data_IF_426984741705
#
_entry.id   IF_426984741705
#
_cell.length_a   1.000
_cell.length_b   1.000
_cell.length_c   1.000
_cell.angle_alpha   90.00
_cell.angle_beta   90.00
_cell.angle_gamma   90.00
#
_symmetry.space_group_name_H-M   'P 1'
#
loop_
_entity.id
_entity.type
_entity.pdbx_description
1 polymer ?
#
# COMPACT_ATOMS: atom_id res chain seq x y z
N UNK A 1 7.06 -46.42 -3.71
CA UNK A 1 6.22 -46.12 -4.44
C UNK A 1 7.73 -44.71 -5.05
N UNK A 2 8.12 -44.95 -6.18
CA UNK A 2 9.22 -43.99 -6.96
C UNK A 2 8.34 -42.37 -7.57
N UNK A 3 8.46 -41.33 -7.04
CA UNK A 3 8.43 -40.09 -7.41
C UNK A 3 9.22 -40.01 -8.67
N UNK A 4 9.05 -39.87 -9.53
CA UNK A 4 9.94 -40.47 -10.95
C UNK A 4 9.80 -38.75 -11.28
N UNK A 5 10.94 -37.89 -10.72
CA UNK A 5 10.77 -35.76 -10.98
C UNK A 5 11.86 -36.42 -12.83
N UNK A 6 11.27 -36.63 -13.98
CA UNK A 6 12.02 -36.30 -15.23
C UNK A 6 11.75 -34.82 -14.94
N UNK A 7 13.10 -34.54 -14.26
CA UNK A 7 13.79 -32.85 -15.33
C UNK A 7 13.89 -33.07 -16.94
N UNK A 8 13.34 -32.81 -17.66
CA UNK A 8 13.25 -32.64 -18.94
C UNK A 8 12.99 -31.18 -18.97
N UNK A 9 14.14 -30.51 -19.34
CA UNK A 9 13.71 -29.41 -20.13
C UNK A 9 12.93 -29.23 -21.62
N UNK A 10 12.24 -28.88 -21.36
CA UNK A 10 11.14 -29.01 -22.88
C UNK A 10 11.16 -27.58 -23.08
N UNK A 11 12.29 -27.02 -23.73
CA UNK A 11 12.38 -25.72 -24.88
C UNK A 11 10.91 -25.07 -25.59
N UNK A 12 10.07 -24.55 -24.99
CA UNK A 12 9.05 -24.00 -25.87
C UNK A 12 9.85 -22.88 -26.59
N UNK A 13 10.28 -23.35 -27.55
CA UNK A 13 10.90 -22.54 -28.59
C UNK A 13 9.71 -21.48 -29.23
N UNK A 14 9.80 -20.31 -29.30
CA UNK A 14 9.24 -19.62 -30.02
C UNK A 14 9.39 -19.52 -31.30
N UNK A 15 8.78 -20.35 -32.41
CA UNK A 15 8.94 -20.20 -33.32
C UNK A 15 9.06 -18.32 -34.01
N UNK A 16 9.66 -17.93 -34.65
CA UNK A 16 9.93 -16.73 -35.58
C UNK A 16 9.04 -16.60 -36.37
N UNK A 17 7.63 -17.56 -36.01
CA UNK A 17 6.43 -17.09 -37.38
C UNK A 17 5.59 -15.52 -36.77
N UNK A 18 5.95 -15.23 -35.96
CA UNK A 18 5.36 -13.80 -35.61
C UNK A 18 5.22 -12.78 -36.72
N UNK A 19 6.18 -13.36 -37.64
CA UNK A 19 6.42 -12.22 -38.69
C UNK A 19 6.23 -12.55 -40.02
N UNK A 20 6.13 -13.44 -40.31
CA UNK A 20 5.76 -13.86 -41.79
C UNK A 20 4.97 -14.88 -42.10
N UNK A 21 4.31 -14.66 -43.47
CA UNK A 21 3.37 -15.87 -44.02
C UNK A 21 3.85 -17.10 -44.63
N UNK A 22 2.80 -17.75 -43.83
CA UNK A 22 3.54 -19.32 -44.28
C UNK A 22 4.01 -19.87 -45.84
N UNK A 23 5.05 -20.79 -45.70
CA UNK A 23 5.06 -21.65 -47.05
C UNK A 23 6.38 -22.45 -46.67
N UNK A 24 5.33 -24.62 -46.35
CA UNK A 24 6.42 -25.40 -47.01
C UNK A 24 7.26 -25.94 -45.92
N UNK A 25 6.78 -27.59 -45.95
CA UNK A 25 7.69 -28.59 -45.08
C UNK A 25 8.94 -28.51 -44.97
N UNK A 26 9.69 -29.13 -44.23
CA UNK A 26 9.87 -30.72 -43.97
C UNK A 26 10.87 -31.37 -42.88
N UNK A 27 10.98 -32.45 -42.47
CA UNK A 27 11.98 -33.17 -41.60
C UNK A 27 11.85 -32.93 -40.05
N UNK A 28 11.70 -33.66 -38.79
CA UNK A 28 11.98 -33.40 -37.50
C UNK A 28 12.59 -34.83 -37.58
N UNK A 29 14.13 -34.35 -37.03
CA UNK A 29 15.11 -35.80 -36.84
C UNK A 29 15.16 -35.80 -35.16
N UNK A 30 14.56 -36.54 -34.74
CA UNK A 30 14.74 -37.31 -33.24
C UNK A 30 15.78 -37.16 -32.77
N UNK A 31 16.81 -36.43 -32.15
CA UNK A 31 17.84 -37.22 -31.56
C UNK A 31 18.07 -37.19 -30.37
N UNK A 32 18.32 -38.68 -30.01
CA UNK A 32 18.36 -39.63 -28.88
C UNK A 32 19.96 -39.09 -27.77
N UNK A 33 19.21 -38.90 -27.10
CA UNK A 33 20.18 -38.46 -25.90
C UNK A 33 20.21 -39.29 -24.82
N UNK A 34 21.05 -39.73 -23.56
CA UNK A 34 21.45 -40.87 -23.18
C UNK A 34 21.19 -40.03 -21.91
N UNK A 35 20.85 -40.91 -20.83
CA UNK A 35 20.35 -40.48 -19.53
C UNK A 35 21.40 -40.16 -18.17
N UNK A 36 21.29 -38.69 -17.65
CA UNK A 36 22.70 -38.76 -16.79
C UNK A 36 22.54 -39.07 -16.10
N UNK A 37 23.01 -39.76 -15.28
CA UNK A 37 23.48 -40.57 -13.97
C UNK A 37 23.39 -39.45 -12.67
N UNK A 38 21.92 -40.01 -12.16
CA UNK A 38 21.63 -38.93 -10.61
C UNK A 38 21.93 -39.82 -9.31
N UNK A 39 22.44 -38.97 -8.56
CA UNK A 39 22.30 -39.00 -7.31
C UNK A 39 21.60 -38.51 -6.16
N UNK A 40 20.93 -39.39 -5.48
CA UNK A 40 20.02 -39.74 -5.09
C UNK A 40 20.49 -38.46 -3.59
N UNK A 41 21.86 -38.16 -3.02
CA UNK A 41 21.89 -37.90 -1.41
C UNK A 41 22.12 -36.63 -1.32
N UNK A 42 20.90 -35.75 -2.36
CA UNK A 42 21.05 -34.18 -2.08
C UNK A 42 20.28 -33.19 -1.75
N UNK A 43 18.54 -33.88 -1.62
CA UNK A 43 17.44 -33.16 -1.41
C UNK A 43 17.44 -33.53 -0.13
N UNK A 44 17.48 -32.30 0.75
CA UNK A 44 17.35 -32.05 1.66
C UNK A 44 16.56 -30.32 1.47
N UNK A 45 15.24 -30.29 1.21
CA UNK A 45 14.91 -28.85 1.90
C UNK A 45 14.54 -28.14 2.99
N UNK A 46 15.68 -27.52 3.52
CA UNK A 46 15.52 -27.04 4.26
C UNK A 46 13.57 -26.40 4.53
N UNK A 47 13.36 -26.87 5.45
CA UNK A 47 12.28 -25.82 6.11
C UNK A 47 12.55 -24.32 6.27
N UNK A 48 12.35 -23.30 5.26
CA UNK A 48 12.05 -22.06 5.35
C UNK A 48 11.29 -21.55 6.06
N UNK A 49 11.52 -21.48 7.24
CA UNK A 49 10.79 -19.96 8.07
C UNK A 49 9.95 -19.33 7.32
N UNK A 50 8.84 -18.83 6.60
CA UNK A 50 8.45 -18.08 5.77
C UNK A 50 8.90 -16.41 6.36
N UNK A 51 10.22 -16.59 5.36
CA UNK A 51 10.08 -14.54 5.31
C UNK A 51 8.80 -14.46 4.05
N UNK A 52 7.97 -13.22 4.19
CA UNK A 52 8.00 -13.03 2.83
C UNK A 52 8.25 -13.11 2.34
N UNK A 53 7.98 -13.48 1.13
CA UNK A 53 8.74 -13.41 -0.40
C UNK A 53 8.88 -11.82 -0.76
N UNK A 54 9.55 -11.50 -1.58
CA UNK A 54 9.73 -9.61 -2.07
C UNK A 54 8.35 -9.73 -2.63
N UNK A 55 7.76 -10.41 -3.37
CA UNK A 55 6.15 -10.03 -3.91
C UNK A 55 5.61 -9.65 -2.79
N UNK A 56 5.43 -10.01 -1.95
CA UNK A 56 4.16 -9.92 -0.61
C UNK A 56 4.69 -8.62 -0.21
N UNK A 57 6.19 -8.49 0.33
CA UNK A 57 6.11 -7.10 0.75
C UNK A 57 5.97 -6.04 -0.28
N UNK A 58 6.20 -6.45 -1.52
CA UNK A 58 6.22 -4.83 -2.14
C UNK A 58 4.52 -4.34 -2.32
N UNK A 59 3.54 -6.10 -2.67
CA UNK A 59 2.37 -6.12 -2.70
C UNK A 59 1.44 -5.42 -0.87
N UNK A 60 2.03 -5.83 -0.19
CA UNK A 60 1.74 -4.87 1.11
C UNK A 60 1.56 -3.31 0.85
N UNK A 61 2.94 -3.39 0.67
CA UNK A 61 3.33 -1.69 0.79
C UNK A 61 2.54 -0.85 -0.59
N UNK A 62 2.31 -1.35 -1.21
CA UNK A 62 1.50 -1.09 -2.44
C UNK A 62 -0.21 -1.06 -1.85
N UNK A 63 -0.84 -1.83 -1.44
CA UNK A 63 -2.27 -1.53 -1.01
C UNK A 63 -1.97 -0.40 0.65
N UNK A 64 -1.45 -0.67 1.20
CA UNK A 64 -1.09 0.42 2.00
C UNK A 64 -0.90 2.06 1.77
N UNK A 65 0.04 1.66 0.53
CA UNK A 65 0.22 3.24 0.44
C UNK A 65 -1.35 3.51 -0.65
N UNK A 66 -2.24 2.62 -1.56
CA UNK A 66 -3.28 3.07 -1.95
C UNK A 66 -4.67 3.32 -0.92
N UNK A 67 -4.28 2.34 0.09
CA UNK A 67 -5.65 3.29 0.76
C UNK A 67 -5.52 3.96 1.40
N UNK A 68 -4.11 4.65 2.20
CA UNK A 68 -4.05 5.77 2.86
C UNK A 68 -4.20 6.68 2.16
N UNK A 69 -4.27 7.18 0.48
CA UNK A 69 -4.01 8.07 0.06
C UNK A 69 -5.30 8.70 -0.51
N UNK A 70 -6.24 7.25 -0.84
CA UNK A 70 -7.78 7.58 -0.94
C UNK A 70 -8.34 8.36 -0.09
N UNK A 71 -8.28 7.83 1.50
CA UNK A 71 -8.54 9.11 2.53
C UNK A 71 -8.01 10.41 2.40
N UNK A 72 -6.79 10.97 1.94
CA UNK A 72 -6.41 12.29 1.36
C UNK A 72 -6.79 12.75 1.08
N UNK A 73 -7.19 12.26 -0.72
CA UNK A 73 -8.26 12.84 -1.75
C UNK A 73 -9.72 13.67 -1.27
N UNK A 74 -10.14 13.14 -0.29
CA UNK A 74 -11.56 14.05 0.35
C UNK A 74 -11.32 14.88 1.69
N UNK A 75 -10.11 14.17 2.58
CA UNK A 75 -10.27 14.66 4.09
C UNK A 75 -9.38 16.52 4.07
N UNK A 76 -8.10 16.30 2.96
CA UNK A 76 -7.22 17.55 2.89
C UNK A 76 -8.15 18.57 2.47
N UNK A 77 -9.30 18.72 1.15
CA UNK A 77 -9.81 19.71 0.53
C UNK A 77 -11.32 20.14 2.01
N UNK A 78 -11.88 18.93 2.57
CA UNK A 78 -12.77 18.58 3.59
C UNK A 78 -12.17 19.88 4.70
N UNK A 79 -10.82 19.44 4.79
CA UNK A 79 -10.24 20.35 6.14
C UNK A 79 -9.50 21.82 5.70
N UNK A 80 -9.65 22.15 4.18
CA UNK A 80 -9.31 22.84 3.70
C UNK A 80 -10.41 24.11 4.10
N UNK A 81 -11.48 23.22 3.91
CA UNK A 81 -13.16 23.82 3.70
C UNK A 81 -13.51 24.43 5.64
N UNK A 82 -12.86 23.56 6.05
CA UNK A 82 -13.41 23.47 7.43
C UNK A 82 -13.03 24.67 8.30
N UNK A 83 -11.38 24.34 8.07
CA UNK A 83 -10.64 26.14 8.45
C UNK A 83 -10.83 26.83 7.76
N UNK A 84 -11.45 26.84 6.47
CA UNK A 84 -12.52 28.67 6.26
C UNK A 84 -13.29 28.90 6.40
N UNK A 85 -14.15 27.99 6.41
CA UNK A 85 -15.91 28.39 7.43
C UNK A 85 -15.30 28.75 8.84
N UNK A 86 -14.64 28.41 9.44
CA UNK A 86 -13.78 28.36 10.89
C UNK A 86 -13.20 30.09 10.73
N UNK A 87 -12.32 30.56 10.06
CA UNK A 87 -11.58 31.60 9.93
C UNK A 87 -12.62 32.64 9.77
N UNK A 88 -13.88 32.43 9.43
CA UNK A 88 -14.71 33.40 9.03
C UNK A 88 -15.71 33.44 10.35
N UNK A 89 -15.59 31.95 10.86
CA UNK A 89 -16.81 32.35 11.96
C UNK A 89 -16.40 32.98 13.14
N UNK A 90 -14.85 32.63 13.55
CA UNK A 90 -13.89 33.50 14.48
C UNK A 90 -14.13 34.96 14.21
N UNK A 91 -13.46 35.31 12.76
CA UNK A 91 -14.09 37.24 12.63
C UNK A 91 -14.99 37.55 12.54
N UNK A 92 -16.26 36.91 12.14
CA UNK A 92 -17.64 37.36 12.53
C UNK A 92 -18.29 37.37 14.05
N UNK A 93 -17.50 36.26 15.20
CA UNK A 93 -17.49 36.57 16.28
C UNK A 93 -16.64 37.76 17.34
N UNK A 94 -16.03 38.96 16.29
CA UNK A 94 -15.21 39.49 17.42
C UNK A 94 -15.09 41.17 16.44
N UNK A 95 -16.53 41.25 15.16
CA UNK A 95 -16.44 41.92 14.54
C UNK A 95 -16.13 43.40 15.31
N UNK A 96 -16.75 43.92 16.79
CA UNK A 96 -16.53 44.98 17.52
C UNK A 96 -15.17 45.22 18.20
N UNK A 97 -14.48 44.59 17.76
CA UNK A 97 -12.54 45.07 17.92
C UNK A 97 -11.79 45.50 16.64
N UNK A 98 -11.74 46.61 17.27
CA UNK A 98 -10.99 47.80 15.71
C UNK A 98 -9.39 46.95 15.39
N UNK A 99 -9.46 45.82 15.72
CA UNK A 99 -8.70 44.85 15.38
C UNK A 99 -8.81 43.83 14.00
N UNK A 100 -10.34 43.81 13.86
CA UNK A 100 -10.76 42.64 13.09
C UNK A 100 -9.83 42.45 11.84
N UNK A 101 -9.72 43.51 11.00
CA UNK A 101 -9.07 43.37 9.46
C UNK A 101 -7.83 42.80 10.03
N UNK A 102 -7.06 42.74 10.52
CA UNK A 102 -5.82 42.24 11.70
C UNK A 102 -5.67 40.67 11.24
N UNK A 103 -6.73 40.43 12.12
CA UNK A 103 -7.64 39.06 12.71
C UNK A 103 -7.63 38.85 11.17
N UNK A 104 -8.26 38.73 10.59
CA UNK A 104 -9.06 38.24 9.45
C UNK A 104 -7.52 37.65 8.09
N UNK A 105 -6.70 38.46 8.32
CA UNK A 105 -5.45 38.21 7.77
C UNK A 105 -4.86 37.40 8.50
N UNK A 106 -4.27 37.60 9.45
CA UNK A 106 -3.72 36.17 10.43
C UNK A 106 -4.82 34.53 10.25
N UNK A 107 -5.44 34.79 10.30
CA UNK A 107 -6.45 33.63 10.10
C UNK A 107 -6.96 32.86 9.06
N UNK A 108 -6.90 33.75 7.88
CA UNK A 108 -7.23 33.51 6.18
C UNK A 108 -6.20 32.80 6.06
N UNK A 109 -4.59 34.12 6.09
CA UNK A 109 -3.48 33.76 5.05
C UNK A 109 -3.06 31.92 5.09
N UNK A 110 -3.01 31.80 6.38
CA UNK A 110 -2.73 30.62 6.22
C UNK A 110 -3.78 29.47 6.16
N UNK A 111 -4.58 29.37 6.34
CA UNK A 111 -5.86 28.50 5.71
C UNK A 111 -5.76 28.66 3.82
N UNK A 112 -5.48 29.83 3.79
CA UNK A 112 -5.47 29.88 2.37
C UNK A 112 -4.75 29.39 1.27
N UNK A 113 -3.28 29.45 2.37
CA UNK A 113 -1.97 28.82 2.02
C UNK A 113 -1.69 27.56 1.97
N UNK A 114 -2.54 26.93 2.79
CA UNK A 114 -2.88 25.69 3.53
C UNK A 114 -3.53 24.36 1.89
N UNK A 115 -4.56 25.80 1.34
CA UNK A 115 -5.75 25.33 0.87
C UNK A 115 -5.30 25.65 -0.70
N UNK A 116 -4.15 26.34 -1.34
CA UNK A 116 -3.59 26.72 -2.67
C UNK A 116 -1.99 24.98 -2.25
N UNK A 117 -1.57 25.00 -1.40
CA UNK A 117 -0.50 24.08 -1.40
C UNK A 117 -1.48 22.38 -1.24
N UNK A 118 -2.36 22.82 -0.95
CA UNK A 118 -3.22 21.04 -1.06
C UNK A 118 -3.92 21.02 -2.72
N UNK A 119 -4.15 22.02 -2.48
CA UNK A 119 -4.82 22.35 -4.80
C UNK A 119 -3.27 22.42 -5.41
N UNK A 120 -2.18 22.27 -5.36
CA UNK A 120 -1.45 22.56 -5.88
C UNK A 120 -0.88 21.06 -5.94
N UNK A 121 -0.71 20.39 -4.98
CA UNK A 121 -0.23 18.97 -4.72
C UNK A 121 -1.29 18.12 -5.60
N UNK A 122 -2.44 18.19 -5.11
CA UNK A 122 -3.40 17.28 -6.23
C UNK A 122 -3.42 17.55 -7.88
N UNK A 123 -3.20 19.19 -7.80
CA UNK A 123 -3.60 19.03 -9.35
C UNK A 123 -1.66 18.78 -9.84
N UNK A 124 -0.33 19.03 -9.13
CA UNK A 124 0.81 18.92 -9.87
C UNK A 124 1.01 17.52 -9.97
N UNK A 125 0.16 16.29 -9.09
CA UNK A 125 0.71 15.04 -8.97
C UNK A 125 1.86 14.91 -8.47
N UNK A 126 2.52 15.74 -7.42
CA UNK A 126 3.38 15.40 -6.84
C UNK A 126 3.43 14.49 -6.01
N UNK A 127 4.36 13.53 -6.28
CA UNK A 127 4.65 11.81 -5.64
C UNK A 127 4.12 11.65 -4.76
N UNK A 128 3.16 10.62 -4.11
CA UNK A 128 2.75 9.85 -3.29
C UNK A 128 3.44 9.87 -2.31
N UNK A 129 4.77 10.20 -2.46
CA UNK A 129 6.01 9.93 -1.32
C UNK A 129 5.81 11.43 -0.41
N UNK A 130 5.59 12.47 -0.54
CA UNK A 130 5.37 13.85 -0.13
C UNK A 130 4.38 13.97 0.53
N UNK A 131 3.37 13.60 0.46
CA UNK A 131 2.31 13.98 0.91
C UNK A 131 1.75 14.10 2.25
N UNK A 132 2.37 13.54 3.48
CA UNK A 132 2.64 13.16 4.87
C UNK A 132 3.36 13.73 5.40
N UNK A 133 4.46 14.45 4.44
CA UNK A 133 5.26 15.70 5.39
C UNK A 133 5.01 17.06 4.90
N UNK A 134 4.21 16.74 4.07
CA UNK A 134 3.59 18.29 3.38
C UNK A 134 2.28 18.74 4.49
N UNK A 135 1.57 17.58 4.97
CA UNK A 135 0.46 17.53 5.89
C UNK A 135 1.18 17.99 7.02
N UNK A 136 1.71 17.71 7.54
CA UNK A 136 2.88 17.47 8.38
C UNK A 136 3.55 19.34 8.60
N UNK A 137 3.69 19.57 7.78
CA UNK A 137 4.64 20.89 7.26
C UNK A 137 3.25 21.66 7.36
N UNK A 138 2.03 21.50 6.95
CA UNK A 138 0.95 22.74 6.93
C UNK A 138 0.64 22.40 8.38
N UNK A 139 0.13 21.74 9.34
CA UNK A 139 -0.33 21.38 10.36
C UNK A 139 0.79 22.45 11.29
N UNK A 140 1.75 22.32 11.29
CA UNK A 140 2.98 23.03 12.15
C UNK A 140 2.78 24.37 11.88
N UNK A 141 2.71 25.24 10.63
CA UNK A 141 2.66 26.37 10.04
C UNK A 141 1.28 26.72 10.53
N UNK A 142 0.21 26.34 10.56
CA UNK A 142 -0.86 27.00 11.13
C UNK A 142 -1.26 26.75 12.50
N UNK A 143 -0.32 25.90 13.14
CA UNK A 143 -0.22 25.96 14.52
C UNK A 143 0.46 27.32 14.88
N UNK A 144 2.09 27.34 14.38
CA UNK A 144 2.41 28.62 14.44
C UNK A 144 1.64 30.16 14.33
N UNK A 145 1.20 29.82 13.66
CA UNK A 145 -0.06 31.34 13.29
C UNK A 145 -1.06 31.21 14.29
N UNK A 146 -1.83 30.47 14.98
CA UNK A 146 -2.79 30.43 15.96
C UNK A 146 -1.84 30.33 17.15
N UNK A 147 -0.77 30.05 17.87
CA UNK A 147 0.17 30.58 18.45
C UNK A 147 0.78 31.83 18.85
N UNK A 148 0.90 32.28 17.63
CA UNK A 148 0.66 33.71 17.49
C UNK A 148 -0.38 34.90 17.77
N UNK A 149 -1.56 34.27 17.33
CA UNK A 149 -2.76 35.28 17.57
C UNK A 149 -2.89 35.20 18.85
N UNK A 150 -2.78 33.76 19.45
CA UNK A 150 -3.00 33.66 20.87
C UNK A 150 -2.30 34.89 21.92
N UNK A 151 -1.31 34.21 21.43
CA UNK A 151 -0.12 35.22 22.18
C UNK A 151 -0.60 36.42 22.17
N UNK A 152 -1.37 37.28 21.03
CA UNK A 152 -1.30 38.99 20.81
C UNK A 152 -2.59 39.03 21.80
N UNK A 153 -3.81 38.50 21.42
CA UNK A 153 -5.20 38.37 21.62
C UNK A 153 -5.85 37.92 23.29
N UNK A 154 -4.88 36.55 23.67
CA UNK A 154 -5.29 35.77 24.82
C UNK A 154 -6.79 35.24 24.57
N UNK A 155 -7.42 35.21 23.15
CA UNK A 155 -8.72 34.27 23.02
C UNK A 155 -8.12 33.09 23.37
N UNK A 156 -9.27 32.18 23.98
CA UNK A 156 -9.60 31.19 23.94
C UNK A 156 -9.70 29.77 22.87
N UNK A 157 -10.53 30.80 22.25
CA UNK A 157 -10.66 29.96 20.96
C UNK A 157 -9.55 29.38 19.87
N UNK A 158 -8.76 30.24 19.94
CA UNK A 158 -6.73 29.52 19.20
C UNK A 158 -6.87 28.61 19.73
N UNK A 159 -6.82 28.22 21.01
CA UNK A 159 -6.45 27.25 21.56
C UNK A 159 -7.32 25.60 21.47
N UNK A 160 -8.49 25.95 21.55
CA UNK A 160 -9.46 25.10 21.01
C UNK A 160 -9.35 24.73 19.12
N UNK A 161 -9.04 25.56 18.39
CA UNK A 161 -8.51 24.98 17.08
C UNK A 161 -7.66 23.77 17.14
N UNK A 162 -6.24 24.86 18.37
CA UNK A 162 -4.55 23.47 18.43
C UNK A 162 -5.18 22.59 18.76
N UNK A 163 -6.25 22.35 19.13
CA UNK A 163 -6.37 20.64 20.27
C UNK A 163 -6.94 20.22 19.17
N UNK A 164 -7.75 20.53 18.20
CA UNK A 164 -8.94 20.10 17.34
C UNK A 164 -7.77 19.48 16.08
N UNK A 165 -6.73 20.10 15.80
CA UNK A 165 -5.32 20.04 14.74
C UNK A 165 -4.54 18.89 15.74
N UNK A 166 -4.58 18.83 16.62
CA UNK A 166 -3.90 17.51 17.41
C UNK A 166 -4.85 16.77 17.45
N UNK A 167 -6.09 16.16 17.59
CA UNK A 167 -6.94 15.05 17.44
C UNK A 167 -6.52 14.74 15.43
N UNK A 168 -7.04 16.13 14.84
CA UNK A 168 -7.02 15.63 12.98
C UNK A 168 -5.60 15.11 12.71
N UNK A 169 -3.91 15.18 13.68
CA UNK A 169 -3.23 14.97 13.41
C UNK A 169 -2.90 13.20 13.60
N UNK A 170 -3.95 12.26 14.14
CA UNK A 170 -3.68 10.99 14.52
C UNK A 170 -4.59 10.57 13.70
N UNK A 171 -5.54 11.22 12.91
CA UNK A 171 -6.53 10.76 11.78
C UNK A 171 -5.39 10.28 10.64
N UNK A 172 -4.47 11.09 10.06
CA UNK A 172 -4.04 11.66 8.98
C UNK A 172 -2.94 11.52 9.07
N UNK A 173 -2.33 11.49 9.62
CA UNK A 173 -0.83 10.89 9.59
C UNK A 173 -0.15 9.43 8.90
N UNK A 174 0.34 9.28 7.72
CA UNK A 174 0.41 8.39 7.30
C UNK A 174 1.23 7.33 7.75
N UNK A 175 2.33 8.00 8.32
CA UNK A 175 3.49 7.38 8.72
C UNK A 175 3.02 7.50 10.34
N UNK A 176 4.18 6.65 11.19
CA UNK A 176 3.85 7.05 12.93
C UNK A 176 5.09 7.97 13.17
N UNK A 177 5.97 8.17 12.42
CA UNK A 177 6.84 9.27 12.49
C UNK A 177 6.31 10.85 11.97
N UNK A 178 5.49 10.57 11.61
CA UNK A 178 4.81 11.95 10.78
C UNK A 178 3.93 12.39 12.31
N UNK A 179 3.19 11.57 12.55
CA UNK A 179 2.51 11.69 13.38
C UNK A 179 3.29 12.04 14.74
N UNK A 180 4.00 11.36 15.59
CA UNK A 180 5.10 11.71 16.53
C UNK A 180 5.27 12.81 15.83
N UNK A 181 6.10 14.06 15.03
CA UNK A 181 6.18 15.47 14.50
C UNK A 181 5.20 16.08 14.90
N UNK A 182 4.20 15.19 14.20
CA UNK A 182 2.93 16.67 14.08
C UNK A 182 2.64 16.26 15.75
N UNK A 183 2.24 15.42 16.47
CA UNK A 183 1.31 15.71 17.67
C UNK A 183 2.55 16.68 18.36
N UNK A 184 3.87 16.58 18.52
CA UNK A 184 4.76 17.13 19.84
C UNK A 184 5.11 18.21 19.15
N UNK A 185 4.66 18.53 17.97
CA UNK A 185 5.02 19.96 17.39
C UNK A 185 3.80 20.98 17.90
N UNK A 186 2.83 20.50 17.56
CA UNK A 186 1.44 21.12 17.79
C UNK A 186 1.12 21.06 19.27
N UNK A 187 1.46 19.81 20.05
CA UNK A 187 0.57 20.23 21.71
C UNK A 187 2.19 20.83 22.06
N UNK A 188 3.13 20.88 22.08
CA UNK A 188 4.52 21.53 22.50
C UNK A 188 3.92 23.47 22.21
N UNK A 189 4.12 23.72 20.90
CA UNK A 189 3.93 25.18 20.75
C UNK A 189 2.41 25.63 21.88
N UNK A 190 1.24 24.41 21.61
CA UNK A 190 0.30 24.96 22.81
C UNK A 190 0.36 25.18 23.67
N UNK A 191 1.48 23.85 24.43
CA UNK A 191 1.72 24.15 26.08
C UNK A 191 2.49 25.72 25.89
N UNK A 192 3.51 25.81 25.15
CA UNK A 192 4.29 27.17 25.51
C UNK A 192 3.85 28.53 25.29
N UNK A 193 2.84 28.18 24.70
CA UNK A 193 1.47 29.60 24.38
C UNK A 193 0.91 29.80 25.61
N UNK A 194 0.85 28.83 25.90
CA UNK A 194 -0.64 28.52 27.47
C UNK A 194 0.35 29.00 28.54
N UNK A 195 1.19 28.56 28.70
CA UNK A 195 2.11 28.82 29.62
C UNK A 195 2.65 30.46 29.69
N UNK A 196 3.09 30.66 28.66
CA UNK A 196 3.81 32.14 28.10
C UNK A 196 2.35 33.58 28.54
N UNK A 197 1.22 32.67 27.68
CA UNK A 197 0.15 34.11 28.00
C UNK A 197 -0.12 33.71 29.56
N UNK A 198 -0.52 32.97 30.33
CA UNK A 198 -0.94 32.98 31.28
C UNK A 198 0.06 33.18 32.84
N UNK A 199 1.04 33.36 31.89
CA UNK A 199 2.19 33.99 33.58
C UNK A 199 1.85 35.20 32.63
N UNK A 200 1.70 35.87 31.84
CA UNK A 200 1.55 37.48 31.62
C UNK A 200 0.60 38.17 31.52
N UNK A 201 -0.97 37.38 31.63
CA UNK A 201 -1.94 38.37 30.70
C UNK A 201 -3.16 37.77 31.70
N UNK A 202 -3.39 36.85 31.75
CA UNK A 202 -4.44 36.36 32.22
C UNK A 202 -4.37 36.02 33.75
N UNK A 203 -3.57 34.99 34.48
CA UNK A 203 -3.34 35.61 35.80
C UNK A 203 -4.59 34.45 36.88
N UNK A 204 -5.51 33.67 36.00
CA UNK A 204 -6.69 33.29 36.05
C UNK A 204 -6.80 31.81 36.25
N UNK A 205 -5.16 31.10 36.25
CA UNK A 205 -4.91 29.64 36.40
C UNK A 205 -5.58 28.64 35.44
N UNK A 206 -5.95 29.41 34.06
CA UNK A 206 -6.17 28.66 33.41
C UNK A 206 -5.37 26.99 32.84
N UNK A 207 -4.18 27.53 32.79
CA UNK A 207 -3.57 26.39 32.41
C UNK A 207 -3.11 25.03 32.59
N UNK A 208 -3.77 24.74 33.65
CA UNK A 208 -4.26 23.72 34.31
C UNK A 208 -5.51 22.43 33.22
N UNK A 209 -6.53 23.90 33.24
CA UNK A 209 -7.70 23.34 31.64
C UNK A 209 -7.22 22.58 30.78
N UNK A 210 -6.40 23.60 29.91
CA UNK A 210 -5.80 23.82 28.55
C UNK A 210 -5.07 22.64 28.46
N UNK A 211 -3.75 22.52 29.49
CA UNK A 211 -3.13 21.14 29.70
C UNK A 211 -3.99 19.80 29.46
N UNK A 212 -4.66 19.72 30.48
CA UNK A 212 -5.53 18.73 30.63
C UNK A 212 -6.74 18.07 28.80
N UNK A 213 -7.08 19.28 28.33
CA UNK A 213 -7.39 19.17 26.92
C UNK A 213 -6.47 18.81 25.81
N UNK A 214 -5.60 19.81 26.14
CA UNK A 214 -4.11 18.94 25.03
C UNK A 214 -3.84 17.26 25.07
N UNK A 215 -3.79 16.53 26.93
CA UNK A 215 -3.37 15.45 27.08
C UNK A 215 -4.53 14.58 26.33
N UNK A 216 -5.96 15.05 26.94
CA UNK A 216 -6.71 14.29 26.16
C UNK A 216 -6.87 14.05 24.90
N UNK A 217 -6.50 15.60 24.19
CA UNK A 217 -6.41 15.24 22.56
C UNK A 217 -5.37 14.65 22.34
N UNK A 218 -4.12 14.48 23.00
CA UNK A 218 -2.75 13.57 22.36
C UNK A 218 -3.28 12.06 22.68
N UNK A 219 -4.03 12.04 23.77
CA UNK A 219 -4.20 10.36 24.10
C UNK A 219 -5.45 9.95 22.79
N UNK A 220 -6.40 10.74 22.22
CA UNK A 220 -7.71 10.56 21.73
C UNK A 220 -6.69 10.51 20.15
N UNK A 221 -5.69 11.38 19.90
CA UNK A 221 -5.11 11.18 18.48
C UNK A 221 -4.29 9.93 18.24
N UNK A 222 -3.51 9.58 19.43
CA UNK A 222 -2.78 8.28 19.72
C UNK A 222 -3.84 7.60 18.89
N UNK A 223 -4.70 6.83 20.01
CA UNK A 223 -5.93 5.87 19.74
C UNK A 223 -6.40 6.47 18.36
N UNK A 224 -6.57 6.89 17.74
CA UNK A 224 -7.10 6.82 16.52
C UNK A 224 -6.21 6.27 15.09
N UNK A 225 -4.58 6.73 15.90
CA UNK A 225 -3.62 6.72 14.82
C UNK A 225 -3.31 5.32 15.03
N UNK A 226 -3.14 4.45 16.04
CA UNK A 226 -3.04 3.30 16.54
C UNK A 226 -4.47 2.63 16.23
N UNK A 227 -5.50 2.49 16.13
CA UNK A 227 -6.70 2.16 15.29
C UNK A 227 -7.04 2.24 13.90
N UNK A 228 -6.05 3.30 13.90
CA UNK A 228 -5.82 3.18 11.74
C UNK A 228 -5.53 2.27 11.23
N UNK A 229 -3.87 2.63 11.49
CA UNK A 229 -2.90 1.91 11.66
C UNK A 229 -3.25 0.28 11.27
N UNK A 230 -3.87 -0.14 12.36
CA UNK A 230 -4.23 -1.40 12.56
C UNK A 230 -5.48 -2.13 11.39
N UNK A 231 -5.76 -1.37 11.05
CA UNK A 231 -7.36 -1.17 10.15
C UNK A 231 -6.27 -1.31 9.36
N UNK A 232 -5.74 -0.56 8.72
CA UNK A 232 -4.96 -0.88 7.43
C UNK A 232 -4.15 -2.29 7.27
N UNK A 233 -3.28 -1.88 8.23
CA UNK A 233 -2.54 -3.63 8.48
C UNK A 233 -3.06 -4.83 8.19
N UNK A 234 -4.79 -4.70 8.68
CA UNK A 234 -5.62 -5.56 8.29
C UNK A 234 -6.33 -5.65 7.05
N UNK A 235 -6.78 -4.45 6.76
CA UNK A 235 -7.00 -4.95 5.40
C UNK A 235 -5.72 -4.96 4.28
N UNK A 236 -4.56 -4.88 4.67
CA UNK A 236 -3.66 -4.80 3.54
C UNK A 236 -3.23 -7.07 3.70
N UNK A 237 -3.29 -7.66 4.81
CA UNK A 237 -3.20 -8.81 5.32
C UNK A 237 -4.29 -9.63 4.34
N UNK A 238 -5.80 -8.80 4.65
CA UNK A 238 -6.92 -9.25 4.15
C UNK A 238 -6.67 -9.68 3.03
N UNK A 239 -6.34 -8.68 2.18
CA UNK A 239 -6.49 -8.83 0.33
C UNK A 239 -5.21 -9.40 -0.08
N UNK A 240 -4.32 -9.99 0.85
CA UNK A 240 -2.77 -10.72 0.33
C UNK A 240 -3.63 -11.82 0.60
N UNK A 241 -3.97 -12.26 1.88
CA UNK A 241 -4.80 -13.66 2.00
C UNK A 241 -5.74 -13.78 0.75
N UNK A 242 -6.03 -13.01 0.14
CA UNK A 242 -7.33 -13.47 -0.73
C UNK A 242 -6.77 -13.48 -2.06
N UNK A 243 -5.94 -12.59 -2.20
CA UNK A 243 -4.83 -12.92 -3.85
C UNK A 243 -4.28 -14.41 -3.42
N UNK A 244 -3.60 -14.36 -2.19
CA UNK A 244 -3.06 -16.10 -2.13
C UNK A 244 -3.86 -17.46 -2.19
N UNK A 245 -5.65 -17.52 -1.75
CA UNK A 245 -6.32 -17.97 -2.03
C UNK A 245 -6.39 -18.18 -3.54
N UNK A 246 -6.20 -17.65 -4.66
CA UNK A 246 -6.04 -17.47 -5.89
C UNK A 246 -5.42 -18.81 -6.26
N UNK A 247 -5.81 -19.70 -6.91
CA UNK A 247 -5.17 -20.90 -7.49
C UNK A 247 -5.02 -21.29 -8.64
N UNK A 248 -5.35 -20.22 -9.54
CA UNK A 248 -5.21 -20.21 -11.11
C UNK A 248 -4.30 -18.84 -11.00
N UNK A 249 -3.31 -18.56 -12.14
CA UNK A 249 -2.70 -17.76 -12.43
C UNK A 249 -3.40 -17.31 -13.98
N UNK A 250 -3.47 -15.67 -13.79
CA UNK A 250 -5.04 -15.20 -14.64
C UNK A 250 -4.21 -15.10 -15.81
N UNK A 251 -2.93 -14.75 -16.05
CA UNK A 251 -2.58 -15.02 -17.10
C UNK A 251 -2.56 -15.59 -18.17
N UNK A 252 -2.46 -16.90 -17.64
CA UNK A 252 -1.85 -18.18 -18.35
C UNK A 252 -3.23 -19.28 -18.05
N UNK A 253 -4.11 -18.84 -17.11
CA UNK A 253 -4.78 -19.58 -16.81
C UNK A 253 -4.96 -21.39 -16.04
N UNK A 254 -3.47 -21.70 -15.72
CA UNK A 254 -2.74 -22.45 -15.32
C UNK A 254 -3.00 -22.53 -13.91
N UNK A 255 -2.82 -23.47 -12.97
CA UNK A 255 -3.05 -23.67 -11.67
C UNK A 255 -1.81 -22.98 -11.34
N UNK A 256 -1.61 -21.75 -10.43
CA UNK A 256 -0.12 -21.17 -9.52
C UNK A 256 0.00 -22.24 -8.80
N UNK A 257 1.61 -21.99 -8.68
CA UNK A 257 2.23 -23.02 -7.91
C UNK A 257 1.92 -23.20 -6.71
N UNK A 258 0.78 -22.64 -5.86
CA UNK A 258 0.07 -22.93 -4.59
C UNK A 258 -0.98 -23.68 -5.15
N UNK A 259 -1.71 -23.59 -6.38
CA UNK A 259 -3.06 -24.18 -6.67
C UNK A 259 -2.26 -26.00 -7.37
N UNK A 260 -1.21 -25.84 -7.40
CA UNK A 260 -0.56 -27.55 -7.95
C UNK A 260 -0.04 -28.45 -6.71
N UNK A 261 0.54 -27.64 -5.77
CA UNK A 261 1.00 -28.04 -4.29
C UNK A 261 -0.66 -28.49 -3.50
N UNK A 262 -1.51 -28.14 -3.40
CA UNK A 262 -2.81 -28.05 -2.66
C UNK A 262 -3.51 -29.36 -3.71
N UNK A 263 -3.24 -29.50 -5.45
CA UNK A 263 -3.61 -30.37 -5.99
C UNK A 263 -2.83 -31.51 -5.85
N UNK A 264 -1.50 -31.48 -5.73
CA UNK A 264 -0.61 -32.53 -5.52
C UNK A 264 -0.89 -34.12 -4.41
N UNK A 265 -1.58 -33.55 -3.23
CA UNK A 265 -1.91 -35.08 -2.57
C UNK A 265 -3.27 -35.35 -3.28
N UNK A 266 -4.16 -35.14 -3.99
CA UNK A 266 -5.06 -35.40 -4.14
C UNK A 266 -4.14 -36.35 -5.46
N UNK A 267 -3.33 -36.02 -6.21
CA UNK A 267 -2.68 -36.83 -7.23
C UNK A 267 -2.26 -37.96 -7.01
N UNK A 268 -1.47 -38.00 -6.01
CA UNK A 268 -0.84 -38.62 -4.87
C UNK A 268 -1.87 -39.77 -4.60
N UNK A 269 -2.27 -39.18 -4.29
CA UNK A 269 -3.64 -40.37 -3.25
C UNK A 269 -4.27 -41.52 -4.60
N UNK A 270 -4.72 -40.73 -5.33
CA UNK A 270 -5.30 -41.89 -6.70
C UNK A 270 -4.53 -42.41 -7.26
N UNK A 271 -3.26 -41.99 -8.03
CA UNK A 271 -2.30 -42.98 -7.93
C UNK A 271 -1.99 -43.93 -6.80
N UNK A 272 -1.65 -44.06 -5.84
CA UNK A 272 -1.24 -45.35 -4.84
C UNK A 272 -2.63 -45.74 -5.28
N UNK A 273 -3.82 -45.36 -4.77
CA UNK A 273 -4.95 -46.62 -5.08
C UNK A 273 -5.11 -46.94 -6.49
N UNK A 274 -4.29 -46.63 -8.05
CA UNK A 274 -4.10 -47.16 -9.11
C UNK A 274 -3.00 -47.90 -9.38
N UNK A 275 -2.00 -48.08 -8.36
CA UNK A 275 -0.27 -48.38 -9.04
C UNK A 275 -0.21 -47.75 -9.84
N UNK A 276 -0.07 -46.05 -9.91
CA UNK A 276 0.55 -45.39 -11.56
C UNK A 276 1.55 -45.00 -10.53
N UNK A 277 2.54 -44.75 -11.72
CA UNK A 277 3.69 -43.99 -11.11
C UNK A 277 2.98 -42.36 -11.53
N UNK A 278 3.78 -41.30 -10.42
CA UNK A 278 3.60 -39.91 -10.82
C UNK A 278 4.74 -39.63 -11.63
N UNK A 279 4.69 -38.30 -12.34
CA UNK A 279 5.69 -37.66 -13.14
C UNK A 279 4.85 -36.21 -13.04
N UNK A 280 6.37 -35.77 -12.85
CA UNK A 280 6.32 -34.09 -12.64
C UNK A 280 7.02 -33.50 -13.98
N UNK A 281 7.27 -32.35 -14.35
CA UNK A 281 7.86 -31.89 -16.15
C UNK A 281 8.19 -30.33 -15.20
N UNK A 282 9.35 -29.82 -15.11
CA UNK A 282 9.18 -28.38 -15.16
C UNK A 282 9.68 -27.55 -17.19
N UNK A 283 8.62 -26.75 -17.39
CA UNK A 283 8.99 -26.39 -18.46
C UNK A 283 9.48 -24.83 -18.50
N UNK A 284 10.15 -24.18 -19.20
CA UNK A 284 10.70 -23.07 -19.51
C UNK A 284 10.67 -22.01 -20.45
N UNK A 285 10.28 -21.31 -20.65
CA UNK A 285 10.23 -20.54 -22.31
C UNK A 285 11.51 -19.76 -22.35
N UNK A 286 12.26 -20.02 -23.34
CA UNK A 286 13.48 -20.04 -23.47
C UNK A 286 13.47 -18.35 -23.91
N UNK A 287 14.14 -17.46 -24.18
CA UNK A 287 14.47 -16.29 -24.36
C UNK A 287 13.76 -14.93 -24.17
N UNK A 288 12.90 -15.37 -23.44
CA UNK A 288 11.87 -14.52 -22.77
C UNK A 288 12.16 -13.54 -22.31
N UNK A 289 13.28 -13.01 -21.43
CA UNK A 289 13.64 -11.69 -21.44
C UNK A 289 14.26 -11.10 -22.70
N UNK A 290 14.53 -11.12 -23.56
CA UNK A 290 15.32 -10.31 -24.75
C UNK A 290 13.70 -10.61 -25.41
N UNK A 291 13.03 -11.15 -25.16
CA UNK A 291 11.17 -10.56 -26.10
C UNK A 291 10.75 -9.01 -25.51
N UNK A 292 11.13 -9.15 -23.72
CA UNK A 292 10.74 -8.08 -23.03
C UNK A 292 11.51 -6.74 -23.07
N UNK A 293 13.04 -7.04 -23.75
CA UNK A 293 13.81 -5.96 -23.40
C UNK A 293 13.64 -5.46 -24.81
N UNK A 294 13.42 -6.13 -25.71
CA UNK A 294 12.58 -5.56 -27.59
C UNK A 294 11.77 -5.27 -27.63
N UNK A 295 10.69 -5.52 -27.04
CA UNK A 295 8.92 -5.33 -27.33
C UNK A 295 8.01 -4.88 -26.09
N UNK A 296 8.67 -4.91 -25.24
CA UNK A 296 8.28 -4.53 -24.03
C UNK A 296 7.45 -5.90 -23.24
N UNK A 297 7.32 -5.52 -21.95
CA UNK A 297 6.63 -6.49 -21.43
C UNK A 297 5.02 -6.86 -21.43
N UNK A 298 4.52 -5.91 -22.35
CA UNK A 298 3.21 -6.62 -22.54
C UNK A 298 3.12 -8.29 -23.35
N UNK A 299 4.35 -7.59 -24.28
CA UNK A 299 3.99 -8.59 -25.56
C UNK A 299 4.92 -9.61 -24.99
N UNK A 300 5.61 -9.36 -23.51
CA UNK A 300 6.07 -11.17 -22.88
C UNK A 300 4.66 -11.74 -22.31
N UNK A 301 3.80 -11.11 -22.70
CA UNK A 301 2.41 -11.62 -21.31
C UNK A 301 1.76 -12.08 -22.48
N UNK A 302 1.55 -11.69 -23.74
CA UNK A 302 1.48 -12.46 -24.84
C UNK A 302 2.05 -14.02 -25.07
N UNK A 303 3.19 -13.64 -24.79
CA UNK A 303 4.12 -15.02 -25.04
C UNK A 303 3.72 -15.87 -23.86
N UNK A 304 3.91 -15.61 -22.71
CA UNK A 304 3.32 -16.39 -21.90
C UNK A 304 2.16 -17.22 -21.59
N UNK A 305 1.19 -16.06 -22.13
CA UNK A 305 -0.36 -16.73 -22.27
C UNK A 305 -0.38 -17.72 -23.31
N UNK A 306 0.07 -17.44 -24.76
CA UNK A 306 0.33 -18.52 -25.73
C UNK A 306 0.74 -19.93 -25.14
N UNK A 307 1.86 -19.66 -24.13
CA UNK A 307 2.67 -21.18 -23.68
C UNK A 307 1.63 -21.40 -22.60
N UNK A 308 0.82 -20.86 -22.00
CA UNK A 308 -0.15 -21.33 -21.05
C UNK A 308 -1.44 -21.82 -21.55
N UNK A 309 -2.28 -21.69 -22.76
CA UNK A 309 -2.60 -22.06 -23.67
C UNK A 309 -2.55 -23.65 -24.38
N UNK A 310 -0.66 -23.53 -24.79
CA UNK A 310 -0.25 -24.53 -25.37
C UNK A 310 0.11 -25.63 -24.28
N UNK A 311 0.32 -25.65 -23.32
CA UNK A 311 0.20 -26.51 -22.33
C UNK A 311 -1.29 -27.04 -22.19
N UNK A 312 -2.10 -26.34 -22.02
CA UNK A 312 -3.77 -26.94 -21.53
C UNK A 312 -4.27 -27.20 -22.59
N UNK A 313 -4.02 -27.16 -23.86
CA UNK A 313 -4.15 -28.04 -25.18
C UNK A 313 -3.81 -29.14 -25.13
N UNK A 314 -2.50 -29.27 -24.80
CA UNK A 314 -1.58 -30.72 -24.62
C UNK A 314 -1.91 -31.58 -23.70
N UNK A 315 -2.16 -31.25 -22.37
CA UNK A 315 -2.71 -32.02 -21.36
C UNK A 315 -3.90 -32.53 -20.95
N UNK A 316 -4.30 -33.71 -20.22
CA UNK A 316 -5.35 -33.63 -20.43
C UNK A 316 -5.86 -32.87 -18.62
N UNK A 317 -7.47 -32.85 -18.74
CA UNK A 317 -8.49 -32.24 -17.89
C UNK A 317 -7.72 -32.93 -16.42
N UNK A 318 -7.36 -33.99 -16.28
CA UNK A 318 -6.96 -35.14 -14.95
C UNK A 318 -5.30 -34.26 -14.64
N UNK A 319 -4.68 -33.78 -15.87
CA UNK A 319 -3.42 -33.64 -15.21
C UNK A 319 -3.54 -32.01 -14.75
N UNK A 320 -4.28 -31.50 -14.94
CA UNK A 320 -4.34 -30.13 -14.54
C UNK A 320 -5.79 -29.40 -13.91
N UNK A 321 -6.06 -30.48 -13.40
CA UNK A 321 -7.60 -30.39 -12.27
C UNK A 321 -7.92 -29.63 -11.47
N UNK A 322 -8.89 -28.59 -11.55
CA UNK A 322 -8.57 -27.25 -10.82
C UNK A 322 -9.03 -28.12 -9.05
N UNK A 323 -8.73 -27.57 -8.24
CA UNK A 323 -9.14 -27.43 -6.90
C UNK A 323 -10.20 -26.81 -6.54
N UNK A 324 -11.10 -27.68 -7.11
CA UNK A 324 -13.03 -26.71 -6.57
C UNK A 324 -12.70 -26.97 -4.90
N UNK A 325 -12.31 -25.76 -4.45
CA UNK A 325 -12.86 -25.39 -3.27
C UNK A 325 -13.36 -26.33 -2.55
N UNK A 326 -13.29 -27.22 -1.50
CA UNK A 326 -14.60 -27.89 -0.60
C UNK A 326 -15.42 -26.72 -0.37
N UNK A 327 -16.90 -26.48 -1.14
CA UNK A 327 -17.96 -25.99 -0.04
C UNK A 327 -18.21 -26.28 1.28
#
# INVERSE_FOLDING_TARGET
MSLEVVTTKISIFLRQQWMRPSTTSSHSTFLRCPPPAFDHSRLRYPVLVHAESPDVIDARRRVMREAGMREIRWVAPAMGLLLVVFGVVDSMSHLDDGSSMWRLLSSLLPALLCAALVALLYVARVADSYSGLLFTAVAIAVGASLVYTYSRTAFDSDLCYLVIMVILAGAFAISTVEFIVSVTSLGGAALVAVVLVDSQVTGDGHTERWFMLLLVAAVASTSIHVARSRALDHLADTQIALEQQVSEDVLTGLATRRGLTNLFPLLRAQAERLRLPVFAMFVDVDGLKGVNDRAGHDTGDLVIAAAGDAIRRLCRASDLEKSKAPL
#
